data_IF_431676024873
#
_entry.id   IF_431676024873
#
_cell.length_a   1.000
_cell.length_b   1.000
_cell.length_c   1.000
_cell.angle_alpha   90.00
_cell.angle_beta   90.00
_cell.angle_gamma   90.00
#
_symmetry.space_group_name_H-M   'P 1'
#
loop_
_entity.id
_entity.type
_entity.pdbx_description
1 polymer ?
#
# COMPACT_ATOMS: atom_id res chain seq x y z
N UNK A 1 10.94 1.94 3.30
CA UNK A 1 10.00 2.58 2.67
C UNK A 1 9.71 4.04 3.41
N UNK A 2 8.98 5.15 3.00
CA UNK A 2 8.28 6.36 4.42
C UNK A 2 6.88 6.66 3.27
N UNK A 3 6.01 7.02 3.65
CA UNK A 3 4.80 7.26 3.57
C UNK A 3 4.88 8.64 3.50
N UNK A 4 4.63 9.36 2.84
CA UNK A 4 3.91 10.47 3.03
C UNK A 4 2.71 11.39 2.87
N UNK A 5 1.75 11.68 3.29
CA UNK A 5 0.37 11.73 3.49
C UNK A 5 0.55 13.77 3.56
N UNK A 6 -0.04 14.41 1.91
CA UNK A 6 0.14 15.58 1.79
C UNK A 6 -1.13 15.97 1.45
N UNK A 7 -1.56 16.85 1.36
CA UNK A 7 -2.85 17.52 1.35
C UNK A 7 -2.66 19.08 0.69
N UNK A 8 -3.54 19.39 -0.21
CA UNK A 8 -3.83 20.54 -0.59
C UNK A 8 -4.08 22.10 -0.04
N UNK A 9 -3.93 21.58 1.36
CA UNK A 9 -3.69 22.89 2.10
C UNK A 9 -2.18 23.20 2.63
N UNK A 10 -1.29 22.51 2.89
CA UNK A 10 -0.03 22.94 2.82
C UNK A 10 0.77 23.27 1.67
N UNK A 11 0.89 24.60 1.78
CA UNK A 11 1.53 25.58 1.24
C UNK A 11 2.92 25.26 0.69
N UNK A 12 3.63 24.78 1.29
CA UNK A 12 5.16 24.38 1.28
C UNK A 12 5.85 23.30 1.18
N UNK A 13 5.15 22.46 0.41
CA UNK A 13 5.08 21.26 -0.46
C UNK A 13 6.80 20.77 -0.67
N UNK A 14 7.16 21.86 -1.33
CA UNK A 14 8.54 22.24 -2.59
C UNK A 14 9.77 22.27 -1.32
N UNK A 15 9.42 22.76 0.06
CA UNK A 15 10.99 22.50 1.41
C UNK A 15 11.07 21.15 1.35
N UNK A 16 10.01 20.44 1.03
CA UNK A 16 10.43 18.60 1.13
C UNK A 16 11.45 17.80 0.57
N UNK A 17 11.59 18.89 -0.78
CA UNK A 17 12.51 18.56 -1.68
C UNK A 17 13.83 17.84 -1.95
N UNK A 18 14.69 18.94 -0.72
CA UNK A 18 15.62 18.11 -0.58
C UNK A 18 15.84 16.66 0.56
N UNK A 19 14.94 16.27 1.38
CA UNK A 19 15.10 15.08 2.21
C UNK A 19 14.42 14.11 1.59
N UNK A 20 13.26 14.68 0.85
CA UNK A 20 12.62 13.12 -0.07
C UNK A 20 14.20 12.86 -1.21
N UNK A 21 14.96 13.88 -1.55
CA UNK A 21 15.88 13.61 -2.76
C UNK A 21 16.82 13.01 -1.97
N UNK A 22 17.13 12.82 -0.68
CA UNK A 22 18.65 11.95 0.34
C UNK A 22 17.59 10.80 0.53
N UNK A 23 16.35 10.46 1.18
CA UNK A 23 15.72 9.58 1.51
C UNK A 23 16.10 8.54 -0.02
N UNK A 24 15.28 8.93 -1.27
CA UNK A 24 15.55 8.21 -2.64
C UNK A 24 17.25 8.09 -2.82
N UNK A 25 18.08 9.08 -2.40
CA UNK A 25 19.68 8.24 -2.91
C UNK A 25 19.69 7.33 -1.54
N UNK A 26 19.08 7.24 -0.71
CA UNK A 26 19.41 6.32 0.49
C UNK A 26 18.91 4.90 0.10
N UNK A 27 18.23 4.40 -0.71
CA UNK A 27 17.47 3.63 -1.23
C UNK A 27 16.24 3.19 -0.81
N UNK A 28 15.51 4.48 0.06
CA UNK A 28 14.08 4.64 0.72
C UNK A 28 13.23 4.44 -0.22
N UNK A 29 12.05 3.68 -1.10
CA UNK A 29 11.38 4.41 -1.67
C UNK A 29 10.57 5.05 -1.13
N UNK A 30 9.45 6.18 -2.09
CA UNK A 30 8.88 7.18 -0.93
C UNK A 30 7.39 6.96 -1.34
N UNK A 31 6.64 6.71 -0.95
CA UNK A 31 4.90 6.65 -1.26
C UNK A 31 4.47 8.11 -0.90
N UNK A 32 3.36 8.62 -1.73
CA UNK A 32 2.52 9.90 -2.03
C UNK A 32 1.33 9.42 -1.33
N UNK A 33 0.66 9.50 -0.31
CA UNK A 33 -1.09 10.05 -0.34
C UNK A 33 -1.28 11.23 -0.20
N UNK A 34 -1.82 11.24 -1.70
CA UNK A 34 -2.05 12.79 -1.78
C UNK A 34 -3.60 13.25 -1.55
N UNK A 35 -4.08 13.74 -0.50
CA UNK A 35 -5.61 14.42 -0.16
C UNK A 35 -5.93 15.71 -0.68
N UNK A 36 -7.26 15.02 -1.30
CA UNK A 36 -7.34 16.52 -2.06
C UNK A 36 -6.95 16.91 -3.63
N UNK A 37 -6.99 18.07 -3.97
CA UNK A 37 -6.77 18.54 -5.10
C UNK A 37 -4.56 19.22 -5.29
N UNK A 38 -4.54 18.02 -4.73
CA UNK A 38 -2.90 18.47 -4.55
C UNK A 38 -2.42 18.13 -6.42
N UNK A 39 -1.65 19.36 -6.37
CA UNK A 39 -0.84 19.77 -7.75
C UNK A 39 0.13 18.14 -8.25
N UNK A 40 -0.37 17.54 -9.40
CA UNK A 40 0.49 16.94 -10.13
C UNK A 40 1.88 16.70 -10.08
N UNK A 41 2.59 18.14 -10.27
CA UNK A 41 3.83 18.17 -10.73
C UNK A 41 4.30 18.13 -9.21
N UNK A 42 4.09 18.35 -8.23
CA UNK A 42 4.64 18.30 -6.83
C UNK A 42 4.43 16.58 -6.20
N UNK A 43 3.18 16.04 -6.85
CA UNK A 43 3.20 15.05 -5.84
C UNK A 43 4.39 13.82 -7.23
N UNK A 44 5.05 14.36 -7.88
CA UNK A 44 5.16 13.21 -8.86
C UNK A 44 6.53 13.10 -8.41
N UNK A 45 6.88 14.49 -8.09
CA UNK A 45 8.23 14.96 -7.35
C UNK A 45 8.70 13.73 -5.72
N UNK A 46 7.60 13.98 -5.15
CA UNK A 46 7.93 13.45 -4.15
C UNK A 46 7.71 11.74 -3.96
N UNK A 47 7.02 11.14 -4.57
CA UNK A 47 6.98 9.76 -5.13
C UNK A 47 7.85 9.26 -5.27
N UNK A 48 8.66 8.02 -4.91
CA UNK A 48 9.80 7.17 -5.84
C UNK A 48 9.61 7.21 -7.03
N UNK A 49 8.48 6.62 -7.59
CA UNK A 49 7.75 6.21 -8.58
C UNK A 49 6.23 6.56 -8.60
N UNK A 50 6.16 7.59 -9.71
CA UNK A 50 4.78 8.30 -9.55
C UNK A 50 3.49 7.25 -10.07
N UNK A 51 3.71 6.39 -10.79
CA UNK A 51 3.13 5.49 -11.46
C UNK A 51 2.25 4.32 -10.38
N UNK A 52 3.25 3.82 -9.06
CA UNK A 52 2.89 2.70 -8.67
C UNK A 52 3.40 3.08 -7.41
N UNK A 53 3.79 4.26 -6.57
CA UNK A 53 3.98 4.72 -4.90
C UNK A 53 3.31 6.24 -4.99
N UNK A 54 1.80 6.11 -5.77
CA UNK A 54 0.56 7.17 -6.06
C UNK A 54 -0.68 6.85 -5.35
N UNK A 55 -1.34 7.19 -3.97
CA UNK A 55 -2.18 7.36 -4.36
C UNK A 55 -3.31 8.29 -4.16
N UNK A 56 -4.25 9.11 -4.56
CA UNK A 56 -5.03 10.10 -4.45
C UNK A 56 -6.35 9.60 -4.00
N UNK A 57 -6.74 10.58 -2.87
CA UNK A 57 -7.90 10.06 -2.29
C UNK A 57 -8.63 11.53 -2.19
N UNK A 58 -10.19 11.76 -2.05
CA UNK A 58 -10.70 13.28 -2.83
C UNK A 58 -10.76 13.72 -1.39
N UNK A 59 -10.58 13.03 0.03
CA UNK A 59 -10.47 13.42 1.62
C UNK A 59 -10.15 12.66 2.49
N UNK A 60 -10.37 12.70 3.73
CA UNK A 60 -9.62 11.80 4.43
C UNK A 60 -10.32 10.83 4.97
N UNK A 61 -11.92 11.18 5.01
CA UNK A 61 -12.98 10.27 5.16
C UNK A 61 -12.88 9.27 4.00
N UNK A 62 -12.54 9.45 3.08
CA UNK A 62 -12.19 8.50 1.50
C UNK A 62 -10.81 7.42 2.36
N UNK A 63 -10.23 7.46 2.87
CA UNK A 63 -9.54 6.40 3.73
C UNK A 63 -9.82 5.63 4.48
N UNK A 64 -11.21 5.17 4.73
CA UNK A 64 -11.28 4.55 5.31
C UNK A 64 -12.16 3.47 4.01
N UNK A 65 -12.90 3.75 3.08
CA UNK A 65 -14.09 3.39 2.10
C UNK A 65 -13.08 3.05 0.86
N UNK A 66 -11.90 3.39 0.60
CA UNK A 66 -11.06 3.19 -0.30
C UNK A 66 -10.26 1.45 0.69
N UNK A 67 -10.59 1.29 1.51
CA UNK A 67 -9.87 0.06 2.50
C UNK A 67 -8.43 0.39 1.69
N UNK A 68 -7.47 2.10 1.44
CA UNK A 68 -6.24 2.06 1.20
C UNK A 68 -5.08 1.63 2.19
N UNK A 69 -4.81 0.39 1.73
CA UNK A 69 -4.36 -0.74 2.51
C UNK A 69 -2.75 0.15 2.19
N UNK A 70 -2.14 0.89 3.69
CA UNK A 70 -0.76 1.10 3.43
C UNK A 70 -0.42 -0.14 3.80
N UNK A 71 -0.39 -0.63 4.66
CA UNK A 71 0.31 -2.03 4.59
C UNK A 71 0.67 -2.87 3.27
N UNK A 72 -0.49 -2.85 2.26
CA UNK A 72 -0.35 -3.54 0.71
C UNK A 72 0.78 -2.86 0.34
N UNK A 73 1.00 -1.76 -0.07
CA UNK A 73 2.27 -0.38 -0.40
C UNK A 73 3.28 -1.02 0.54
N UNK A 74 3.29 -0.86 1.58
CA UNK A 74 4.48 -1.56 2.70
C UNK A 74 4.95 -2.73 2.21
N UNK A 75 4.23 -4.02 2.17
CA UNK A 75 4.77 -5.15 2.18
C UNK A 75 4.21 -5.76 0.94
N UNK A 76 4.12 -5.28 -0.10
CA UNK A 76 4.23 -5.67 -1.15
C UNK A 76 3.19 -7.11 -1.39
N UNK A 77 2.45 -7.25 -0.54
CA UNK A 77 1.41 -8.15 -0.46
C UNK A 77 0.68 -8.34 -2.09
N UNK A 78 0.96 -9.45 -2.75
CA UNK A 78 -0.12 -9.30 -4.39
C UNK A 78 -1.70 -9.40 -3.98
N UNK A 79 -1.95 -8.25 -4.65
CA UNK A 79 -3.76 -7.77 -5.48
C UNK A 79 -4.60 -7.26 -4.14
N UNK A 80 -5.14 -6.29 -4.04
CA UNK A 80 -6.28 -6.13 -3.38
C UNK A 80 -7.65 -6.69 -4.04
N UNK A 81 -7.97 -7.41 -3.35
CA UNK A 81 -8.93 -8.51 -3.27
C UNK A 81 -9.09 -9.79 -2.56
N UNK A 82 -7.89 -10.28 -2.08
CA UNK A 82 -7.52 -11.43 -1.31
C UNK A 82 -7.58 -11.49 0.46
N UNK A 83 -7.52 -10.28 0.64
CA UNK A 83 -7.30 -9.62 2.02
C UNK A 83 -8.38 -8.31 2.66
N UNK A 84 -9.46 -9.13 2.44
CA UNK A 84 -11.05 -8.21 3.24
C UNK A 84 -10.28 -8.82 4.30
N UNK A 85 -10.11 -8.40 4.93
CA UNK A 85 -10.03 -8.04 6.96
C UNK A 85 -11.45 -7.35 7.05
N UNK A 86 -12.18 -8.48 7.46
CA UNK A 86 -13.40 -7.75 8.09
C UNK A 86 -13.27 -7.22 9.46
N UNK A 87 -12.98 -5.54 9.26
CA UNK A 87 -13.03 -4.82 10.33
C UNK A 87 -14.28 -4.97 10.87
N UNK A 88 -14.61 -5.85 11.93
CA UNK A 88 -15.68 -5.52 12.49
C UNK A 88 -15.57 -4.60 14.02
N UNK A 89 -16.20 -3.33 13.95
CA UNK A 89 -16.36 -2.43 15.50
C UNK A 89 -17.61 -2.95 15.93
N UNK A 90 -17.31 -2.89 17.12
CA UNK A 90 -18.04 -3.45 18.05
C UNK A 90 -18.30 -2.53 19.56
N UNK A 91 -19.79 -1.90 19.59
CA UNK A 91 -20.17 -1.07 20.28
C UNK A 91 -20.35 -2.20 21.76
N UNK A 92 -19.94 -1.56 23.07
CA UNK A 92 -20.51 -2.26 24.06
C UNK A 92 -20.24 -1.16 24.53
N UNK A 93 -21.05 -1.49 26.52
CA UNK A 93 -21.67 -0.68 26.95
C UNK A 93 -19.90 0.25 27.82
N UNK A 94 -18.92 -0.18 27.42
CA UNK A 94 -17.60 0.03 27.69
C UNK A 94 -17.45 1.04 26.57
N UNK A 95 -17.32 1.05 26.31
CA UNK A 95 -17.02 1.78 24.28
C UNK A 95 -17.20 0.99 23.28
N UNK A 96 -15.87 1.79 22.41
CA UNK A 96 -16.23 1.22 21.12
C UNK A 96 -15.21 0.21 21.26
N UNK A 97 -14.69 -0.98 20.63
CA UNK A 97 -13.64 -1.82 20.11
C UNK A 97 -13.54 -2.32 18.97
N UNK A 98 -11.98 -1.94 18.52
CA UNK A 98 -11.54 -2.39 17.11
C UNK A 98 -11.15 -3.53 16.99
N UNK A 99 -11.84 -4.57 16.49
CA UNK A 99 -11.12 -6.40 16.23
C UNK A 99 -11.02 -6.29 15.52
N UNK A 100 -9.38 -6.60 14.66
CA UNK A 100 -8.61 -7.02 13.63
C UNK A 100 -8.50 -8.68 13.69
N UNK A 101 -9.60 -9.22 12.97
CA UNK A 101 -9.34 -10.69 12.89
C UNK A 101 -8.20 -10.53 11.30
N UNK A 102 -7.03 -11.42 11.83
CA UNK A 102 -6.01 -12.05 11.46
C UNK A 102 -6.66 -12.88 10.05
N UNK A 103 -6.28 -12.62 8.89
CA UNK A 103 -6.54 -13.28 8.02
C UNK A 103 -5.88 -14.79 7.51
N UNK A 104 -6.52 -15.46 7.20
CA UNK A 104 -6.60 -17.08 6.99
C UNK A 104 -5.29 -17.00 6.75
N UNK A 105 -4.04 -17.92 7.97
CA UNK A 105 -3.26 -18.19 7.17
C UNK A 105 -2.67 -18.82 5.86
N UNK A 106 -2.38 -18.38 4.72
CA UNK A 106 -2.42 -19.09 3.52
C UNK A 106 -1.80 -20.59 4.04
N UNK A 107 -2.80 -21.38 3.27
CA UNK A 107 -2.97 -22.92 3.33
C UNK A 107 -1.51 -23.27 2.55
N UNK A 108 -0.37 -23.98 3.22
CA UNK A 108 0.85 -23.88 2.23
C UNK A 108 1.13 -25.27 1.66
N UNK A 109 -0.08 -26.11 2.01
CA UNK A 109 -0.56 -27.36 1.28
C UNK A 109 -0.55 -27.32 -0.19
N UNK A 110 -0.55 -26.13 -0.89
CA UNK A 110 -1.19 -26.10 -2.19
C UNK A 110 -0.01 -25.91 -2.61
N UNK A 111 1.02 -25.19 -2.50
CA UNK A 111 2.22 -24.64 -3.37
C UNK A 111 3.10 -25.94 -3.60
N UNK A 112 2.72 -26.93 -3.19
CA UNK A 112 3.92 -28.61 -3.92
C UNK A 112 3.61 -29.05 -5.54
N UNK A 113 2.09 -29.02 -5.40
CA UNK A 113 1.80 -29.90 -6.81
C UNK A 113 1.78 -28.79 -8.07
N UNK A 114 2.24 -27.52 -7.83
CA UNK A 114 2.50 -26.75 -8.99
C UNK A 114 3.88 -27.01 -9.18
N UNK A 115 5.31 -27.15 -8.60
CA UNK A 115 6.64 -27.63 -9.03
C UNK A 115 6.77 -28.78 -8.81
N UNK A 116 5.61 -30.30 -9.02
CA UNK A 116 5.48 -30.85 -9.74
C UNK A 116 5.13 -30.91 -11.10
N UNK A 117 4.72 -30.26 -11.50
CA UNK A 117 4.19 -30.18 -12.77
C UNK A 117 5.31 -29.35 -13.93
N UNK A 118 5.68 -28.52 -13.02
CA UNK A 118 7.26 -27.48 -13.75
C UNK A 118 8.40 -28.53 -14.32
N UNK A 119 8.73 -29.44 -13.21
CA UNK A 119 9.41 -30.65 -13.08
C UNK A 119 9.19 -31.53 -14.84
N UNK A 120 7.78 -32.32 -15.33
CA UNK A 120 7.74 -32.78 -16.02
C UNK A 120 7.48 -32.24 -17.57
N UNK A 121 7.85 -30.79 -17.69
CA UNK A 121 7.86 -30.52 -18.74
C UNK A 121 9.49 -30.48 -19.50
N UNK A 122 10.36 -30.43 -18.56
CA UNK A 122 11.66 -30.23 -18.99
C UNK A 122 12.41 -31.40 -19.49
N UNK A 123 11.30 -33.00 -19.70
CA UNK A 123 12.35 -34.04 -20.12
C UNK A 123 11.88 -34.25 -21.91
N UNK A 124 11.64 -33.59 -22.48
CA UNK A 124 10.57 -33.77 -24.06
C UNK A 124 11.29 -32.28 -24.46
N UNK A 125 12.52 -32.26 -24.86
CA UNK A 125 13.07 -31.27 -25.93
C UNK A 125 13.63 -32.12 -26.30
N UNK A 126 14.39 -32.32 -28.24
CA UNK A 126 14.86 -33.83 -28.36
C UNK A 126 16.03 -32.66 -29.37
#
# INVERSE_FOLDING_TARGET
MAILVVDDTNKDLHLFKPEVKLLKRNNVKVAVVAVGEVPEPTIRFLASNPDEHVIRVSGYDSFKDNGIDVLYLLCGLEEPGKYHTDVKYYHNDQGSQLLIKAPPTPDMTKTTENAKLLNSFKRHQP
#
